data_IF_241726588173
#
_entry.id   IF_241726588173
#
_cell.length_a   1.000
_cell.length_b   1.000
_cell.length_c   1.000
_cell.angle_alpha   90.00
_cell.angle_beta   90.00
_cell.angle_gamma   90.00
#
_symmetry.space_group_name_H-M   'P 1'
#
loop_
_entity.id
_entity.type
_entity.pdbx_description
1 polymer ?
#
# COMPACT_ATOMS: atom_id res chain seq x y z
N UNK A 1 -9.58 -24.74 3.24
CA UNK A 1 -8.56 -24.18 2.13
C UNK A 1 -7.90 -22.91 2.93
N UNK A 2 -6.78 -22.49 2.28
CA UNK A 2 -6.03 -21.63 3.13
C UNK A 2 -5.73 -20.41 1.92
N UNK A 3 -4.77 -19.58 2.52
CA UNK A 3 -4.98 -18.24 1.63
C UNK A 3 -3.86 -18.31 1.18
N UNK A 4 -3.69 -18.27 -0.58
CA UNK A 4 -2.19 -18.35 -1.30
C UNK A 4 -1.48 -17.05 -1.49
N UNK A 5 -0.21 -16.93 -1.38
CA UNK A 5 0.67 -15.80 -1.50
C UNK A 5 0.52 -15.47 -3.20
N UNK A 6 1.16 -14.32 -3.74
CA UNK A 6 1.22 -13.92 -4.79
C UNK A 6 2.21 -14.32 -5.61
N UNK A 7 2.51 -14.40 -6.94
CA UNK A 7 3.33 -14.79 -7.66
C UNK A 7 4.06 -13.64 -7.82
N UNK A 8 5.35 -13.91 -7.25
CA UNK A 8 7.31 -13.35 -7.12
C UNK A 8 6.93 -12.63 -8.81
N UNK A 9 7.01 -11.36 -9.27
CA UNK A 9 6.75 -10.37 -10.54
C UNK A 9 8.19 -10.79 -11.45
N UNK A 10 8.53 -10.77 -12.44
CA UNK A 10 9.57 -11.86 -13.13
C UNK A 10 10.51 -10.40 -12.95
N UNK A 11 10.56 -9.28 -13.04
CA UNK A 11 11.23 -7.86 -12.30
C UNK A 11 11.88 -7.92 -11.07
N UNK A 12 11.13 -8.86 -10.25
CA UNK A 12 11.17 -9.06 -8.56
C UNK A 12 12.96 -8.32 -8.01
N UNK A 13 14.17 -8.94 -9.08
CA UNK A 13 15.22 -8.87 -8.49
C UNK A 13 15.32 -7.15 -8.83
N UNK A 14 15.28 -6.44 -10.18
CA UNK A 14 15.40 -5.65 -10.40
C UNK A 14 14.55 -4.40 -9.08
N UNK A 15 13.25 -4.80 -8.94
CA UNK A 15 12.31 -3.75 -8.40
C UNK A 15 13.07 -3.81 -6.53
N UNK A 16 13.40 -5.09 -5.91
CA UNK A 16 14.07 -4.88 -4.79
C UNK A 16 15.44 -4.39 -4.90
N UNK A 17 16.06 -4.37 -5.48
CA UNK A 17 17.18 -3.12 -5.71
C UNK A 17 16.65 -1.63 -5.88
N UNK A 18 15.90 -1.00 -6.56
CA UNK A 18 15.16 0.17 -6.90
C UNK A 18 14.40 0.45 -5.29
N UNK A 19 14.11 -0.80 -4.45
CA UNK A 19 13.30 -0.52 -2.93
C UNK A 19 14.96 0.20 -2.31
N UNK A 20 15.88 -0.75 -2.19
CA UNK A 20 17.14 -0.16 -1.36
C UNK A 20 17.53 1.09 -1.85
N UNK A 21 17.64 1.10 -3.30
CA UNK A 21 18.19 2.51 -3.73
C UNK A 21 17.22 4.02 -3.07
N UNK A 22 15.98 3.26 -3.16
CA UNK A 22 15.16 4.54 -2.80
C UNK A 22 15.18 5.20 -1.32
N UNK A 23 15.53 4.38 -0.23
CA UNK A 23 16.11 4.45 1.31
C UNK A 23 15.33 4.81 2.07
N UNK A 24 14.33 4.30 1.11
CA UNK A 24 12.66 4.25 2.01
C UNK A 24 12.60 3.83 3.58
N UNK A 25 13.42 2.14 3.82
CA UNK A 25 13.37 1.68 5.08
C UNK A 25 14.97 2.45 5.89
N UNK A 26 15.64 3.11 5.16
CA UNK A 26 16.78 3.60 6.27
C UNK A 26 16.67 5.11 6.87
N UNK A 27 16.00 5.93 6.44
CA UNK A 27 15.50 7.22 7.11
C UNK A 27 14.01 8.25 6.79
N UNK A 28 13.42 7.42 7.68
CA UNK A 28 12.26 7.28 7.70
C UNK A 28 11.64 8.45 7.99
N UNK A 29 11.30 9.84 7.48
CA UNK A 29 10.38 10.96 8.17
C UNK A 29 9.29 9.88 8.21
N UNK A 30 8.49 9.72 8.99
CA UNK A 30 7.30 9.22 9.03
C UNK A 30 6.16 10.38 9.16
N UNK A 31 6.19 11.50 9.31
CA UNK A 31 5.45 12.41 9.48
C UNK A 31 4.96 12.79 8.13
N UNK A 32 5.74 12.71 6.82
CA UNK A 32 5.24 13.20 5.58
C UNK A 32 4.53 12.07 4.73
N UNK A 33 4.94 10.68 5.19
CA UNK A 33 4.04 9.48 5.15
C UNK A 33 2.62 9.39 5.76
N UNK A 34 2.63 10.04 7.07
CA UNK A 34 1.52 10.10 7.67
C UNK A 34 0.31 10.70 7.37
N UNK A 35 0.97 12.28 6.55
CA UNK A 35 -0.17 12.69 5.87
C UNK A 35 -0.54 12.11 4.39
N UNK A 36 0.12 11.68 3.81
CA UNK A 36 -0.59 10.54 3.23
C UNK A 36 -1.90 10.06 3.28
N UNK A 37 -1.90 8.92 4.58
CA UNK A 37 -2.32 8.31 4.90
C UNK A 37 -3.91 8.73 5.50
N UNK A 38 -3.42 10.37 6.15
CA UNK A 38 -4.51 10.72 6.18
C UNK A 38 -5.33 11.69 5.24
N UNK A 39 -4.76 11.75 4.29
CA UNK A 39 -5.67 12.26 2.71
C UNK A 39 -6.01 10.75 2.12
N UNK A 40 -5.37 9.69 2.08
CA UNK A 40 -6.00 8.44 1.62
C UNK A 40 -7.47 8.13 2.42
N UNK A 41 -7.17 8.66 3.78
CA UNK A 41 -8.63 8.41 4.50
C UNK A 41 -9.48 9.26 4.39
N UNK A 42 -9.04 10.65 4.25
CA UNK A 42 -10.28 11.81 3.88
C UNK A 42 -11.09 11.36 2.51
N UNK A 43 -9.80 11.14 1.27
CA UNK A 43 -10.62 10.94 0.11
C UNK A 43 -11.72 9.85 0.27
N UNK A 44 -10.93 8.80 0.48
CA UNK A 44 -11.94 7.58 0.60
C UNK A 44 -13.07 7.11 1.48
N UNK A 45 -13.38 8.02 2.45
CA UNK A 45 -13.89 7.99 3.96
C UNK A 45 -13.61 6.44 4.85
N UNK A 46 -12.74 5.97 4.29
CA UNK A 46 -11.96 4.42 4.56
C UNK A 46 -11.49 4.78 6.34
N UNK A 47 -11.95 3.20 7.31
CA UNK A 47 -11.47 3.88 8.42
C UNK A 47 -9.29 4.05 8.59
N UNK A 48 -9.15 2.83 7.74
CA UNK A 48 -7.89 2.56 7.62
C UNK A 48 -6.68 2.83 6.40
N UNK A 49 -5.69 3.66 7.12
CA UNK A 49 -4.99 3.72 5.65
C UNK A 49 -3.35 3.32 6.04
N UNK A 50 -2.66 2.81 5.21
CA UNK A 50 -1.11 2.62 5.52
C UNK A 50 -0.45 2.81 4.07
N UNK A 51 0.76 2.96 4.42
CA UNK A 51 2.05 3.16 3.66
C UNK A 51 3.24 2.14 3.98
N UNK A 52 3.78 1.53 2.94
CA UNK A 52 5.26 0.75 2.83
C UNK A 52 5.81 0.36 2.04
N UNK A 53 6.72 -0.62 1.92
CA UNK A 53 7.57 -0.95 0.70
C UNK A 53 7.79 -2.07 1.10
N UNK A 54 8.04 -3.08 -0.03
CA UNK A 54 8.14 -4.46 0.02
C UNK A 54 9.40 -4.69 -0.36
N UNK A 55 10.40 -5.54 0.24
CA UNK A 55 11.49 -6.10 -0.69
C UNK A 55 11.55 -7.39 -0.86
N UNK A 56 12.46 -8.03 -1.03
CA UNK A 56 12.17 -9.77 -1.08
C UNK A 56 11.70 -10.67 -0.03
N UNK A 57 11.78 -10.41 1.38
CA UNK A 57 11.42 -11.24 2.22
C UNK A 57 9.98 -10.63 2.97
N UNK A 58 10.22 -9.22 3.39
CA UNK A 58 9.15 -8.37 3.83
C UNK A 58 8.86 -6.95 3.66
N UNK A 59 7.16 -7.06 3.92
CA UNK A 59 7.15 -5.52 3.73
C UNK A 59 7.53 -4.72 5.14
N UNK A 60 7.32 -3.58 4.97
CA UNK A 60 7.93 -2.48 6.24
C UNK A 60 6.83 -1.68 5.89
N UNK A 61 5.57 -1.29 7.17
CA UNK A 61 5.10 0.03 7.10
C UNK A 61 6.01 1.34 7.38
N UNK A 62 5.45 2.22 6.71
CA UNK A 62 6.20 3.27 6.69
C UNK A 62 5.87 4.62 7.52
N UNK A 63 4.43 4.46 7.38
CA UNK A 63 3.75 5.12 7.90
C UNK A 63 1.78 4.38 7.93
N UNK A 64 0.90 4.57 8.90
CA UNK A 64 -0.55 4.18 9.40
C UNK A 64 -1.56 4.92 9.97
N UNK A 65 -2.55 4.77 10.06
CA UNK A 65 -3.39 5.74 10.48
C UNK A 65 -4.73 4.63 10.43
N UNK A 66 -5.42 4.73 11.55
CA UNK A 66 -6.60 3.54 12.08
C UNK A 66 -5.76 2.19 12.17
N UNK A 67 -4.61 2.11 11.73
CA UNK A 67 -4.35 0.41 12.12
C UNK A 67 -4.23 0.38 13.81
N UNK A 68 -4.66 -0.67 14.19
CA UNK A 68 -4.51 -1.44 15.43
C UNK A 68 -3.00 -1.25 15.87
N UNK A 69 -2.79 -0.95 17.07
CA UNK A 69 -1.23 -0.80 17.96
C UNK A 69 -0.48 -2.19 17.57
N UNK A 70 -1.09 -3.36 18.48
CA UNK A 70 -0.82 -4.83 17.72
C UNK A 70 -0.49 -5.19 16.70
N UNK A 71 -0.58 -4.60 15.51
CA UNK A 71 -0.08 -5.30 14.23
C UNK A 71 1.58 -4.76 14.13
N UNK A 72 2.24 -5.41 13.89
CA UNK A 72 4.09 -5.21 13.68
C UNK A 72 4.01 -4.20 12.41
N UNK A 73 4.98 -3.38 12.41
CA UNK A 73 5.49 -2.73 11.23
C UNK A 73 6.40 -3.21 9.97
N UNK A 74 6.76 -4.55 10.74
CA UNK A 74 7.26 -5.48 9.62
C UNK A 74 6.31 -6.71 9.43
N UNK A 75 6.20 -7.48 8.21
CA UNK A 75 5.49 -8.77 8.24
C UNK A 75 6.21 -9.56 6.94
N UNK A 76 6.12 -11.05 7.01
CA UNK A 76 6.31 -11.47 5.93
C UNK A 76 6.18 -11.00 4.59
N UNK A 77 6.49 -11.12 3.34
CA UNK A 77 6.01 -10.59 2.21
C UNK A 77 4.94 -11.42 1.86
N UNK A 78 5.00 -12.72 1.76
CA UNK A 78 4.00 -13.46 1.81
C UNK A 78 2.94 -13.56 2.86
N UNK A 79 2.31 -12.53 3.80
CA UNK A 79 1.39 -12.66 4.42
C UNK A 79 0.60 -11.29 4.44
N UNK A 80 1.40 -10.43 2.99
CA UNK A 80 0.33 -8.90 3.05
C UNK A 80 -0.33 -9.11 2.41
N UNK A 81 -1.29 -8.29 2.30
CA UNK A 81 -2.14 -8.02 0.88
C UNK A 81 -1.66 -7.36 -0.25
N UNK A 82 -0.38 -6.26 -0.11
CA UNK A 82 0.20 -5.68 -1.06
C UNK A 82 1.21 -6.49 -2.22
N UNK A 83 1.30 -7.58 -1.68
CA UNK A 83 1.90 -8.35 -2.66
C UNK A 83 1.52 -8.34 -4.21
N UNK A 84 -0.20 -8.73 -3.89
CA UNK A 84 -0.65 -8.60 -5.05
C UNK A 84 -0.59 -7.50 -5.87
N UNK A 85 -0.38 -6.29 -5.44
CA UNK A 85 0.19 -5.09 -6.27
C UNK A 85 1.30 -4.54 -6.84
N UNK A 86 2.35 -5.65 -6.81
CA UNK A 86 3.62 -5.58 -6.75
C UNK A 86 3.71 -6.12 -8.63
N UNK A 87 3.19 -6.91 -9.19
CA UNK A 87 2.96 -7.19 -10.69
C UNK A 87 2.98 -5.81 -11.71
N UNK A 88 2.13 -5.02 -11.15
CA UNK A 88 0.30 -4.07 -12.11
C UNK A 88 0.68 -2.60 -11.72
N UNK A 89 1.51 -1.83 -12.87
CA UNK A 89 1.25 -0.69 -12.32
C UNK A 89 0.08 -0.13 -12.05
N UNK A 90 -1.05 -0.57 -11.90
CA UNK A 90 -2.93 0.14 -11.62
C UNK A 90 -3.09 0.01 -10.71
N UNK A 91 -3.63 -0.06 -9.78
CA UNK A 91 -4.40 -0.07 -8.60
C UNK A 91 -4.91 -1.61 -8.49
N UNK A 92 -4.57 -1.87 -7.43
CA UNK A 92 -5.26 -3.22 -6.99
C UNK A 92 -6.80 -2.68 -5.76
N UNK A 93 -8.16 -2.59 -6.89
CA UNK A 93 -9.10 -2.75 -6.16
C UNK A 93 -10.04 -3.50 -5.84
N UNK A 94 -10.47 -3.82 -4.01
CA UNK A 94 -11.41 -5.48 -4.16
C UNK A 94 -12.76 -4.47 -3.71
N UNK A 95 -13.71 -4.53 -4.04
CA UNK A 95 -15.23 -4.00 -3.20
C UNK A 95 -15.26 -4.89 -2.35
N UNK A 96 -15.27 -6.02 -2.56
CA UNK A 96 -15.78 -7.10 -1.43
C UNK A 96 -14.68 -8.30 -1.49
N UNK A 97 -14.17 -8.42 -0.53
CA UNK A 97 -13.06 -9.37 0.08
C UNK A 97 -13.97 -10.58 0.46
N UNK A 98 -14.70 -10.62 0.98
CA UNK A 98 -15.45 -12.02 1.19
C UNK A 98 -16.16 -12.66 0.10
N UNK A 99 -16.13 -12.00 -0.59
CA UNK A 99 -16.73 -12.70 -2.24
C UNK A 99 -15.43 -12.78 -3.09
N UNK A 100 -13.65 -12.60 -2.65
CA UNK A 100 -13.03 -12.78 -4.03
C UNK A 100 -12.40 -14.05 -3.54
N UNK A 101 -11.91 -15.04 -4.27
CA UNK A 101 -11.36 -15.92 -3.60
C UNK A 101 -9.93 -16.11 -3.71
N UNK A 102 -9.35 -14.87 -4.00
CA UNK A 102 -7.87 -15.01 -3.53
C UNK A 102 -7.54 -14.47 -2.43
N UNK A 103 -8.65 -13.64 -1.65
CA UNK A 103 -8.84 -12.69 -0.73
C UNK A 103 -9.40 -13.51 0.82
N UNK A 104 -10.55 -13.94 0.21
CA UNK A 104 -11.34 -14.93 1.71
C UNK A 104 -11.10 -15.38 2.82
N UNK A 105 -10.02 -15.94 2.35
CA UNK A 105 -9.13 -17.18 3.76
C UNK A 105 -8.58 -15.77 4.33
N UNK A 106 -7.53 -14.34 3.47
CA UNK A 106 -6.73 -14.12 4.29
C UNK A 106 -6.98 -13.30 5.79
N UNK A 107 -5.99 -13.21 6.88
CA UNK A 107 -6.12 -13.03 7.58
C UNK A 107 -7.08 -11.52 8.04
N UNK A 108 -6.70 -10.32 7.22
CA UNK A 108 -7.30 -9.52 7.23
C UNK A 108 -8.82 -9.55 7.26
N UNK A 109 -9.57 -11.12 6.76
CA UNK A 109 -11.13 -10.92 6.41
C UNK A 109 -11.19 -11.67 7.63
N UNK A 110 -10.82 -13.04 7.86
CA UNK A 110 -11.40 -13.99 8.83
C UNK A 110 -11.28 -13.59 10.15
N UNK A 111 -10.43 -12.61 10.43
CA UNK A 111 -9.61 -12.56 11.89
C UNK A 111 -9.93 -10.45 11.85
N UNK A 112 -9.93 -9.73 10.99
CA UNK A 112 -9.78 -8.95 11.75
C UNK A 112 -11.18 -8.14 10.82
N UNK A 113 -12.09 -8.48 9.85
CA UNK A 113 -13.01 -8.70 9.34
C UNK A 113 -12.91 -7.43 7.99
N UNK A 114 -11.96 -7.19 7.64
CA UNK A 114 -12.09 -6.10 6.92
C UNK A 114 -12.77 -6.96 5.20
N UNK A 115 -13.77 -6.27 5.03
CA UNK A 115 -14.33 -6.41 3.58
C UNK A 115 -14.06 -5.66 2.19
N UNK A 116 -13.04 -4.35 2.66
CA UNK A 116 -13.08 -3.51 1.24
C UNK A 116 -11.36 -3.41 1.62
N UNK A 117 -10.55 -3.36 0.01
CA UNK A 117 -9.41 -3.31 0.05
C UNK A 117 -8.69 -2.21 -0.91
N UNK A 118 -8.18 -1.52 -1.12
CA UNK A 118 -7.68 -0.82 -2.50
C UNK A 118 -5.64 -0.63 -1.96
N UNK A 119 -5.36 -0.93 -3.02
CA UNK A 119 -3.63 -0.56 -3.03
C UNK A 119 -3.39 0.16 -4.24
N UNK A 120 -2.86 0.90 -3.96
CA UNK A 120 -2.36 2.49 -5.16
C UNK A 120 -0.30 2.08 -5.14
N UNK A 121 -0.17 1.42 -6.44
CA UNK A 121 1.34 1.27 -6.32
C UNK A 121 2.17 2.14 -6.31
N UNK A 122 3.20 2.23 -5.54
CA UNK A 122 4.35 3.37 -5.43
C UNK A 122 5.38 3.11 -6.48
N UNK A 123 5.22 3.91 -7.59
CA UNK A 123 5.71 3.44 -9.12
C UNK A 123 7.04 4.16 -9.45
N UNK A 124 8.15 4.19 -9.34
CA UNK A 124 9.63 4.93 -9.79
C UNK A 124 9.35 5.53 -11.00
N UNK A 125 10.33 6.43 -11.52
CA UNK A 125 10.29 7.24 -12.79
C UNK A 125 10.57 5.89 -13.56
N UNK A 126 11.65 5.01 -13.44
CA UNK A 126 12.56 3.75 -14.16
C UNK A 126 11.42 2.57 -14.21
N UNK A 127 10.01 2.80 -13.60
CA UNK A 127 9.14 2.04 -13.72
C UNK A 127 8.77 0.89 -12.41
N UNK A 128 9.64 0.32 -11.66
CA UNK A 128 9.55 -0.17 -10.54
C UNK A 128 8.67 -0.04 -9.66
N UNK A 129 7.68 -1.01 -8.94
CA UNK A 129 7.23 -0.70 -7.62
C UNK A 129 7.60 -1.04 -6.52
N UNK A 130 7.95 0.28 -5.67
CA UNK A 130 8.73 0.30 -4.41
C UNK A 130 7.52 -0.85 -2.83
N UNK A 131 6.20 -0.43 -3.41
CA UNK A 131 5.51 -0.96 -2.45
C UNK A 131 4.07 -0.26 -2.40
N UNK A 132 3.20 -0.07 -1.80
CA UNK A 132 1.72 0.95 -2.08
C UNK A 132 1.54 1.60 -0.80
N UNK A 133 0.14 3.04 -1.06
CA UNK A 133 -0.45 3.31 -0.33
C UNK A 133 -1.60 2.58 -0.53
N UNK A 134 -2.48 2.28 0.79
CA UNK A 134 -3.39 1.58 0.82
C UNK A 134 -4.91 1.77 1.55
N UNK A 135 -5.61 1.64 1.69
CA UNK A 135 -6.89 1.98 2.40
C UNK A 135 -7.44 0.65 2.14
N UNK A 136 -8.32 0.40 4.03
CA UNK A 136 -9.10 -0.87 4.12
C UNK A 136 -10.52 -0.28 4.73
N UNK A 137 -11.53 -1.15 4.70
CA UNK A 137 -12.45 -0.81 5.06
C UNK A 137 -13.60 -2.32 5.73
N UNK A 138 -14.33 -2.40 6.59
CA UNK A 138 -15.00 -3.41 7.21
C UNK A 138 -15.80 -3.23 6.51
N UNK A 139 -16.55 -2.35 5.77
CA UNK A 139 -17.87 -2.30 4.79
C UNK A 139 -17.64 -2.62 3.59
N UNK A 140 -18.44 -2.94 2.77
CA UNK A 140 -18.14 -3.24 0.93
C UNK A 140 -18.44 -1.68 0.73
N UNK A 141 -17.07 -1.74 -0.48
CA UNK A 141 -17.48 -0.16 -0.87
C UNK A 141 -17.46 -0.22 -2.30
N UNK A 142 -16.89 1.17 -3.07
CA UNK A 142 -17.06 1.32 -4.42
C UNK A 142 -16.45 2.62 -4.21
N UNK A 143 -15.39 2.70 -5.36
CA UNK A 143 -14.49 4.44 -5.26
C UNK A 143 -14.96 4.92 -6.55
N UNK A 144 -15.19 6.02 -6.70
CA UNK A 144 -15.43 6.45 -7.67
C UNK A 144 -13.87 7.08 -8.93
N UNK A 145 -14.46 7.11 -9.81
CA UNK A 145 -13.25 7.30 -10.57
C UNK A 145 -11.96 8.40 -10.41
N UNK A 146 -12.93 9.46 -9.85
CA UNK A 146 -12.02 10.73 -9.30
C UNK A 146 -11.41 9.88 -8.31
N UNK A 147 -11.89 9.32 -7.31
CA UNK A 147 -11.16 9.19 -6.07
C UNK A 147 -9.86 8.02 -6.40
N UNK A 148 -9.99 7.20 -7.04
CA UNK A 148 -9.24 6.20 -7.20
C UNK A 148 -7.99 6.88 -8.22
N UNK A 149 -8.04 8.36 -9.08
CA UNK A 149 -7.16 9.06 -9.54
C UNK A 149 -6.76 9.96 -8.53
N UNK A 150 -7.60 10.28 -7.86
CA UNK A 150 -6.37 11.05 -6.68
C UNK A 150 -5.44 10.60 -5.66
N UNK A 151 -5.88 8.93 -5.54
CA UNK A 151 -5.08 8.23 -4.37
C UNK A 151 -3.76 7.84 -5.50
N UNK A 152 -4.13 7.64 -6.82
CA UNK A 152 -3.41 7.12 -7.82
C UNK A 152 -2.37 8.34 -7.57
N UNK A 153 -2.32 9.74 -7.65
CA UNK A 153 -1.58 11.04 -7.58
C UNK A 153 -0.86 10.81 -6.66
N UNK A 154 -1.17 10.85 -5.28
CA UNK A 154 -1.03 10.68 -3.99
C UNK A 154 0.13 9.36 -3.70
N UNK A 155 -0.12 7.95 -4.53
CA UNK A 155 1.26 6.83 -4.67
C UNK A 155 2.05 7.62 -5.35
N UNK A 156 1.91 8.51 -6.71
CA UNK A 156 2.97 8.47 -7.34
C UNK A 156 4.02 9.53 -6.79
N UNK A 157 3.58 10.66 -5.71
CA UNK A 157 4.29 11.68 -5.50
C UNK A 157 4.96 10.73 -3.89
N UNK A 158 4.78 9.63 -3.26
CA UNK A 158 5.43 8.78 -2.32
C UNK A 158 6.80 7.86 -2.97
N UNK A 159 6.54 8.23 -4.35
CA UNK A 159 7.86 7.40 -4.93
C UNK A 159 9.19 8.05 -4.86
N UNK A 160 8.74 9.81 -4.06
CA UNK A 160 10.04 10.59 -4.59
C UNK A 160 9.80 11.74 -3.41
N UNK A 161 9.97 10.97 -1.87
CA UNK A 161 9.12 11.65 -1.03
C UNK A 161 10.24 12.94 -0.75
N UNK A 162 11.79 13.24 -1.04
CA UNK A 162 12.29 13.82 -0.66
C UNK A 162 12.29 14.97 -2.12
N UNK A 163 10.97 14.75 -2.94
CA UNK A 163 11.59 15.91 -4.23
C UNK A 163 9.78 16.96 -3.43
N UNK A 164 9.05 16.61 -2.68
CA UNK A 164 8.26 17.08 -2.12
C UNK A 164 8.75 18.89 -1.27
N UNK A 165 9.45 19.56 -1.99
CA UNK A 165 9.73 20.47 -1.33
C UNK A 165 8.09 21.48 -1.71
N UNK A 166 7.60 21.05 -0.01
CA UNK A 166 6.96 22.70 0.33
C UNK A 166 7.66 23.61 -0.21
N UNK A 167 7.07 24.87 -1.21
CA UNK A 167 8.10 25.54 -2.02
C UNK A 167 8.21 26.29 -0.29
N UNK A 168 9.53 26.68 -0.32
CA UNK A 168 9.61 27.75 0.60
C UNK A 168 9.74 29.01 -0.13
N UNK A 169 8.39 29.78 0.40
CA UNK A 169 7.98 30.69 -0.27
C UNK A 169 9.23 31.90 0.40
N UNK A 170 9.90 31.75 -0.10
CA UNK A 170 11.22 32.97 0.03
C UNK A 170 10.04 34.19 0.21
#
# INVERSE_FOLDING_TARGET
MNFKPALIPSNDTQRVKAVHRSGATEDIDSNLYEIYCFLAKEITGCPVSWTGVIDSEKQVILARDGFPDDVPNEMPRNQTLCQFALEKKQPLIINNMVKDARFKYHPAVTDFGVKFYAAFPIVTSDGYTLGTLCVSDNKVKKLTKHKISLLMGLATKLAYPSEVTIGNAA
#
